data_IF_718097754642
#
_entry.id   IF_718097754642
#
_cell.length_a   1.000
_cell.length_b   1.000
_cell.length_c   1.000
_cell.angle_alpha   90.00
_cell.angle_beta   90.00
_cell.angle_gamma   90.00
#
_symmetry.space_group_name_H-M   'P 1'
#
loop_
_entity.id
_entity.type
_entity.pdbx_description
1 polymer ?
#
# COMPACT_ATOMS: atom_id res chain seq x y z
N UNK A 1 34.52 -44.14 22.91
CA UNK A 1 33.35 -43.23 23.74
C UNK A 1 32.10 -43.26 22.57
N UNK A 2 30.49 -43.26 23.27
CA UNK A 2 29.78 -43.14 22.81
C UNK A 2 29.25 -42.05 22.17
N UNK A 3 28.99 -41.60 21.35
CA UNK A 3 28.80 -40.58 20.29
C UNK A 3 27.81 -39.88 20.89
N UNK A 4 26.39 -39.73 21.95
CA UNK A 4 25.61 -39.73 22.63
C UNK A 4 26.24 -39.01 23.67
N UNK A 5 27.21 -40.05 24.26
CA UNK A 5 27.84 -38.72 25.72
C UNK A 5 28.54 -37.71 25.25
N UNK A 6 29.26 -37.91 24.09
CA UNK A 6 30.26 -36.53 23.44
C UNK A 6 29.31 -35.58 23.06
N UNK A 7 28.38 -35.37 22.07
CA UNK A 7 27.45 -34.98 21.57
C UNK A 7 26.59 -34.16 22.75
N UNK A 8 25.92 -35.09 23.68
CA UNK A 8 25.35 -34.13 25.03
C UNK A 8 26.45 -33.30 26.02
N UNK A 9 27.63 -33.77 25.97
CA UNK A 9 28.51 -32.82 26.75
C UNK A 9 29.04 -31.90 26.33
N UNK A 10 28.89 -31.74 24.82
CA UNK A 10 29.21 -30.41 23.57
C UNK A 10 27.90 -29.74 24.00
N UNK A 11 26.66 -29.85 23.32
CA UNK A 11 25.11 -29.27 23.79
C UNK A 11 25.30 -28.45 25.32
N UNK A 12 25.75 -29.18 26.14
CA UNK A 12 25.37 -29.00 27.71
C UNK A 12 26.20 -27.80 27.73
N UNK A 13 27.78 -27.92 27.07
CA UNK A 13 28.81 -27.28 27.78
C UNK A 13 29.13 -25.85 26.86
N UNK A 14 28.76 -26.07 25.90
CA UNK A 14 28.89 -24.62 24.70
C UNK A 14 27.68 -24.32 24.60
N UNK A 15 26.25 -24.73 24.12
CA UNK A 15 25.07 -24.43 23.87
C UNK A 15 24.10 -23.97 25.16
N UNK A 16 24.68 -25.11 25.79
CA UNK A 16 23.72 -24.37 27.50
C UNK A 16 22.75 -25.57 27.39
N UNK A 17 22.26 -26.43 28.51
CA UNK A 17 21.63 -27.24 28.76
C UNK A 17 20.46 -26.40 29.23
N UNK A 18 18.92 -26.77 29.22
CA UNK A 18 18.03 -26.16 29.77
C UNK A 18 17.85 -27.54 31.05
N UNK A 19 17.33 -27.12 32.34
CA UNK A 19 17.43 -27.88 33.64
C UNK A 19 15.92 -27.76 34.21
N UNK A 20 15.81 -26.51 34.40
CA UNK A 20 14.16 -26.13 35.01
C UNK A 20 13.80 -25.08 35.24
N UNK A 21 12.73 -24.44 35.66
CA UNK A 21 12.30 -23.42 35.93
C UNK A 21 12.36 -23.04 37.55
N UNK A 22 11.88 -21.63 37.68
CA UNK A 22 11.72 -21.64 39.33
C UNK A 22 10.95 -20.26 39.11
N UNK A 23 9.85 -20.41 40.15
CA UNK A 23 9.13 -18.91 40.59
C UNK A 23 10.12 -18.11 41.75
N UNK A 24 10.15 -16.46 41.41
CA UNK A 24 10.82 -15.88 42.04
C UNK A 24 10.27 -14.27 41.59
N UNK A 25 9.55 -13.85 42.71
CA UNK A 25 9.17 -12.42 42.91
C UNK A 25 8.27 -12.05 41.77
N UNK A 26 6.85 -13.71 41.94
CA UNK A 26 6.01 -13.58 40.64
C UNK A 26 6.78 -13.67 39.22
N UNK A 27 7.44 -13.93 38.96
CA UNK A 27 8.45 -14.26 37.51
C UNK A 27 8.84 -15.32 37.61
N UNK A 28 8.99 -15.99 36.17
CA UNK A 28 9.21 -17.34 36.00
C UNK A 28 10.74 -17.63 35.40
N UNK A 29 11.58 -17.89 36.23
CA UNK A 29 13.51 -17.73 35.73
C UNK A 29 13.37 -19.74 35.38
N UNK A 30 14.42 -19.19 33.69
CA UNK A 30 14.81 -20.57 33.36
C UNK A 30 16.04 -20.70 34.20
N UNK A 31 16.14 -22.28 34.24
CA UNK A 31 17.96 -22.29 34.90
C UNK A 31 18.66 -23.13 33.48
N UNK A 32 19.66 -22.77 32.99
CA UNK A 32 20.66 -23.47 32.34
C UNK A 32 21.59 -23.80 33.16
N UNK A 33 22.36 -24.54 33.02
CA UNK A 33 23.53 -25.11 32.61
C UNK A 33 24.83 -25.20 31.33
N UNK A 34 25.58 -23.98 31.44
CA UNK A 34 26.84 -24.11 30.56
C UNK A 34 28.37 -24.21 30.81
N UNK A 35 29.55 -24.06 30.46
CA UNK A 35 30.41 -24.05 30.82
C UNK A 35 30.53 -22.09 31.09
N UNK A 36 31.58 -22.02 31.82
CA UNK A 36 32.01 -20.99 31.98
C UNK A 36 32.78 -20.12 30.80
N UNK A 37 32.08 -18.55 31.02
CA UNK A 37 32.84 -18.46 29.43
C UNK A 37 34.36 -18.41 29.34
N UNK A 38 34.96 -18.56 30.34
CA UNK A 38 36.60 -18.52 29.89
C UNK A 38 36.84 -20.09 29.27
N UNK A 39 36.16 -21.22 29.51
CA UNK A 39 36.07 -22.30 28.79
C UNK A 39 35.24 -22.60 27.92
N UNK A 40 34.70 -21.50 26.47
CA UNK A 40 33.91 -21.72 25.80
C UNK A 40 34.52 -20.13 24.70
N UNK A 41 35.38 -19.41 25.13
CA UNK A 41 35.96 -18.27 23.82
C UNK A 41 36.50 -18.99 22.95
N UNK A 42 36.87 -19.64 22.56
CA UNK A 42 37.72 -20.16 21.32
C UNK A 42 38.11 -21.99 21.16
N UNK A 43 38.16 -22.46 20.15
CA UNK A 43 38.31 -23.27 19.86
C UNK A 43 39.71 -24.41 20.87
N UNK A 44 40.39 -24.12 21.72
CA UNK A 44 41.40 -24.35 22.60
C UNK A 44 40.57 -24.62 23.47
N UNK A 45 39.54 -24.05 24.11
CA UNK A 45 39.14 -24.61 25.27
C UNK A 45 38.33 -25.66 24.97
N UNK A 46 38.11 -26.17 24.12
CA UNK A 46 37.71 -27.90 23.68
C UNK A 46 38.65 -29.05 24.55
N UNK A 47 39.98 -28.64 24.91
CA UNK A 47 41.24 -29.19 25.28
C UNK A 47 41.17 -29.32 26.80
N UNK A 48 40.20 -28.77 27.64
CA UNK A 48 39.72 -29.01 28.67
C UNK A 48 38.40 -29.69 29.00
N UNK A 49 37.18 -30.00 27.99
CA UNK A 49 36.50 -30.72 28.10
C UNK A 49 36.76 -32.15 28.17
N UNK A 50 35.78 -32.77 28.71
CA UNK A 50 36.02 -34.56 29.13
C UNK A 50 34.62 -34.64 29.17
N UNK A 51 34.88 -36.08 28.42
CA UNK A 51 33.32 -37.49 27.87
C UNK A 51 33.37 -38.63 28.86
N UNK A 52 32.78 -38.91 29.32
CA UNK A 52 32.37 -40.20 29.79
C UNK A 52 32.63 -41.06 28.86
N UNK A 53 32.97 -41.78 28.99
CA UNK A 53 33.43 -43.57 28.35
C UNK A 53 32.38 -44.48 28.19
N UNK A 54 31.34 -44.43 29.17
CA UNK A 54 29.94 -45.08 29.45
C UNK A 54 30.75 -46.38 30.98
N UNK A 55 32.62 -46.70 31.05
CA UNK A 55 32.40 -47.22 32.23
C UNK A 55 32.92 -46.39 33.23
N UNK A 56 32.95 -45.12 33.22
CA UNK A 56 32.89 -43.96 34.43
C UNK A 56 34.33 -43.73 34.19
N UNK A 57 34.91 -43.33 33.11
CA UNK A 57 36.44 -43.05 33.36
C UNK A 57 35.99 -41.43 32.08
N UNK A 58 36.91 -40.55 32.47
CA UNK A 58 36.75 -39.64 31.76
C UNK A 58 37.69 -39.37 30.97
N UNK A 59 37.57 -39.21 29.23
CA UNK A 59 38.05 -38.95 28.40
C UNK A 59 38.19 -37.52 27.80
N UNK A 60 39.71 -36.81 28.12
CA UNK A 60 40.22 -35.73 27.01
C UNK A 60 39.23 -35.44 25.41
N UNK A 61 38.45 -34.70 25.59
CA UNK A 61 37.95 -34.28 24.05
C UNK A 61 38.88 -34.00 23.16
N UNK A 62 39.80 -33.78 23.17
CA UNK A 62 41.16 -33.28 22.11
C UNK A 62 41.74 -34.89 22.12
N UNK A 63 41.37 -36.05 22.83
CA UNK A 63 41.87 -37.23 22.39
C UNK A 63 41.61 -37.54 21.22
N UNK A 64 40.55 -37.81 20.64
CA UNK A 64 39.94 -38.18 19.94
C UNK A 64 38.82 -37.00 18.74
N UNK A 65 39.19 -35.82 19.08
CA UNK A 65 38.40 -34.73 17.94
C UNK A 65 39.77 -33.91 17.10
N UNK A 66 39.59 -33.53 16.38
CA UNK A 66 40.57 -32.24 15.77
C UNK A 66 39.14 -31.33 15.46
N UNK A 67 39.75 -30.13 15.69
CA UNK A 67 38.77 -28.99 15.41
C UNK A 67 39.56 -28.31 14.08
N UNK A 68 38.71 -28.06 13.23
CA UNK A 68 38.84 -27.40 11.77
C UNK A 68 37.59 -25.89 11.79
N UNK A 69 37.76 -24.77 11.49
CA UNK A 69 37.32 -23.77 11.28
C UNK A 69 37.15 -24.28 9.72
N UNK A 70 35.47 -24.02 10.31
CA UNK A 70 34.42 -23.98 8.76
C UNK A 70 33.61 -22.93 8.59
N UNK A 71 33.20 -22.88 7.24
CA UNK A 71 31.81 -21.90 7.54
C UNK A 71 30.52 -22.59 7.16
N UNK A 72 29.56 -22.09 8.23
CA UNK A 72 28.46 -22.95 8.07
C UNK A 72 26.99 -21.98 8.17
N UNK A 73 25.79 -22.46 7.89
CA UNK A 73 24.70 -21.33 7.64
C UNK A 73 24.14 -21.54 9.26
N UNK A 74 24.04 -20.33 10.06
CA UNK A 74 23.71 -20.06 11.33
C UNK A 74 22.62 -20.71 11.68
N UNK A 75 21.64 -20.46 10.72
CA UNK A 75 20.33 -21.16 10.52
C UNK A 75 19.42 -21.02 8.69
N UNK A 76 18.60 -22.46 8.66
CA UNK A 76 17.89 -22.30 7.94
C UNK A 76 16.56 -22.40 7.63
N UNK A 77 16.00 -21.05 7.17
CA UNK A 77 15.25 -20.55 6.46
C UNK A 77 14.38 -21.63 5.64
N UNK A 78 12.75 -21.16 5.94
CA UNK A 78 11.69 -22.35 4.86
C UNK A 78 10.74 -20.97 4.73
N UNK A 79 10.71 -20.67 3.02
CA UNK A 79 9.42 -20.16 2.95
C UNK A 79 8.79 -21.20 2.10
N UNK A 80 7.06 -21.35 2.48
CA UNK A 80 6.77 -22.34 2.11
C UNK A 80 7.22 -23.58 1.65
N UNK A 81 7.38 -23.90 2.97
CA UNK A 81 8.40 -25.39 3.29
C UNK A 81 9.58 -25.67 2.01
N UNK A 82 9.60 -24.77 1.25
CA UNK A 82 11.10 -24.56 0.52
C UNK A 82 11.98 -24.12 1.79
N UNK A 83 13.63 -24.41 1.17
CA UNK A 83 14.84 -23.67 2.01
C UNK A 83 14.27 -23.01 1.06
N UNK A 84 14.83 -21.40 2.05
CA UNK A 84 14.72 -20.05 1.40
C UNK A 84 15.96 -19.30 1.95
N UNK A 85 16.33 -18.40 1.03
CA UNK A 85 17.43 -17.48 1.41
C UNK A 85 16.53 -16.32 1.53
N UNK A 86 16.27 -15.17 2.91
CA UNK A 86 16.06 -13.88 2.51
C UNK A 86 16.84 -12.69 1.95
N UNK A 87 16.49 -12.04 0.75
CA UNK A 87 17.25 -11.29 0.47
C UNK A 87 16.10 -9.50 0.64
N UNK A 88 16.98 -8.64 1.11
CA UNK A 88 16.63 -7.31 1.58
C UNK A 88 17.41 -6.65 0.38
N UNK A 89 16.78 -6.10 -0.40
CA UNK A 89 17.09 -5.13 -1.47
C UNK A 89 16.52 -3.92 -0.96
N UNK A 90 17.61 -2.87 -0.96
CA UNK A 90 17.29 -1.25 -0.81
C UNK A 90 17.73 -0.19 -2.14
N UNK A 91 16.46 -0.22 -2.46
CA UNK A 91 16.92 0.65 -3.99
C UNK A 91 17.47 1.58 -3.97
N UNK A 92 18.21 2.34 -4.89
CA UNK A 92 19.15 3.51 -4.79
C UNK A 92 17.98 4.81 -4.91
N UNK A 93 18.79 5.80 -4.70
CA UNK A 93 17.75 6.90 -3.77
C UNK A 93 17.11 7.79 -5.18
N UNK A 94 17.36 6.96 -6.45
CA UNK A 94 16.66 7.50 -7.56
C UNK A 94 16.12 6.62 -8.26
N UNK A 95 15.66 5.12 -8.28
CA UNK A 95 15.55 3.97 -8.29
C UNK A 95 14.32 3.66 -7.84
N UNK A 96 13.05 3.88 -8.64
CA UNK A 96 12.09 2.88 -8.13
C UNK A 96 11.17 1.30 -7.54
N UNK A 97 11.03 1.41 -6.88
CA UNK A 97 10.89 -0.09 -6.32
C UNK A 97 9.87 -1.31 -7.43
N UNK A 98 9.27 -0.42 -8.05
CA UNK A 98 8.42 -1.20 -9.28
C UNK A 98 9.96 -1.46 -10.72
N UNK A 99 10.33 -0.38 -10.56
CA UNK A 99 11.98 -0.82 -11.69
C UNK A 99 12.75 -1.81 -11.24
N UNK A 100 13.26 -1.78 -9.65
CA UNK A 100 14.08 -2.98 -9.04
C UNK A 100 13.13 -4.34 -9.61
N UNK A 101 12.05 -4.18 -8.43
CA UNK A 101 11.28 -5.32 -8.94
C UNK A 101 11.67 -6.39 -10.11
N UNK A 102 11.38 -5.47 -11.28
CA UNK A 102 11.19 -5.87 -12.30
C UNK A 102 12.75 -6.19 -12.96
N UNK A 103 13.64 -5.62 -13.01
CA UNK A 103 14.76 -6.20 -12.87
C UNK A 103 15.66 -7.07 -12.09
N UNK A 104 15.23 -7.48 -11.05
CA UNK A 104 15.45 -8.58 -9.85
C UNK A 104 15.00 -9.57 -10.82
N UNK A 105 13.60 -9.49 -10.89
CA UNK A 105 13.05 -10.57 -11.69
C UNK A 105 13.72 -10.73 -13.02
N UNK A 106 14.02 -10.21 -13.85
CA UNK A 106 14.66 -10.23 -15.11
C UNK A 106 15.81 -11.04 -14.97
N UNK A 107 16.73 -10.43 -14.37
CA UNK A 107 18.09 -11.04 -13.50
C UNK A 107 18.14 -12.65 -12.98
N UNK A 108 17.29 -12.78 -12.51
CA UNK A 108 17.07 -13.44 -11.33
C UNK A 108 16.65 -15.08 -12.56
N UNK A 109 15.38 -14.62 -13.44
CA UNK A 109 15.66 -15.71 -14.62
C UNK A 109 16.79 -15.85 -15.54
N UNK A 110 18.10 -14.72 -15.73
CA UNK A 110 19.17 -15.22 -16.54
C UNK A 110 20.28 -15.75 -15.51
N UNK A 111 20.19 -15.79 -14.39
CA UNK A 111 20.93 -16.44 -13.52
C UNK A 111 21.03 -17.34 -12.44
N UNK A 112 19.78 -17.43 -12.08
CA UNK A 112 19.74 -18.91 -11.43
C UNK A 112 19.49 -20.16 -12.50
N UNK A 113 19.83 -21.21 -11.89
CA UNK A 113 19.38 -22.58 -12.18
C UNK A 113 17.79 -22.80 -11.68
N UNK A 114 17.53 -24.06 -13.00
CA UNK A 114 15.69 -23.86 -13.09
C UNK A 114 15.41 -24.45 -11.59
N UNK A 115 15.81 -24.87 -10.40
CA UNK A 115 15.74 -25.38 -9.63
C UNK A 115 15.44 -24.22 -8.07
N UNK A 116 16.02 -23.58 -8.57
CA UNK A 116 15.68 -22.19 -7.92
C UNK A 116 14.83 -21.52 -8.57
N UNK A 117 13.53 -21.48 -7.79
CA UNK A 117 12.35 -20.20 -7.70
C UNK A 117 12.43 -19.31 -6.70
N UNK A 118 11.93 -17.66 -7.20
CA UNK A 118 12.12 -16.67 -6.69
C UNK A 118 10.34 -16.21 -5.84
N UNK A 119 10.25 -15.73 -4.73
CA UNK A 119 8.98 -15.04 -4.94
C UNK A 119 8.87 -13.78 -4.08
N UNK A 120 8.05 -12.91 -4.48
CA UNK A 120 8.22 -11.46 -3.35
C UNK A 120 7.57 -11.90 -1.84
N UNK A 121 7.95 -11.31 -1.04
CA UNK A 121 7.30 -11.26 0.46
C UNK A 121 7.00 -9.83 0.90
N UNK A 122 6.22 -9.79 1.91
CA UNK A 122 6.16 -8.61 2.69
C UNK A 122 5.20 -7.45 1.85
N UNK A 123 5.58 -6.14 2.33
CA UNK A 123 5.29 -4.99 0.73
C UNK A 123 5.37 -5.19 -0.74
N UNK A 124 6.51 -5.48 -1.24
CA UNK A 124 6.80 -6.13 -2.44
C UNK A 124 5.78 -7.33 -3.00
N UNK A 125 5.35 -8.42 -2.32
CA UNK A 125 4.49 -9.01 -2.65
C UNK A 125 2.98 -8.05 -3.26
N UNK A 126 2.37 -7.23 -1.88
CA UNK A 126 1.34 -6.34 -2.26
C UNK A 126 1.06 -5.61 -3.48
N UNK A 127 2.94 -5.13 -3.58
CA UNK A 127 3.27 -4.42 -5.07
C UNK A 127 2.64 -5.16 -6.42
N UNK A 128 2.97 -6.22 -5.76
CA UNK A 128 3.73 -7.40 -7.24
C UNK A 128 1.88 -7.49 -7.88
N UNK A 129 1.08 -7.36 -6.46
CA UNK A 129 -0.71 -8.16 -6.80
C UNK A 129 -1.30 -6.97 -7.06
N UNK A 130 -0.87 -5.84 -6.22
CA UNK A 130 -1.95 -4.66 -6.90
C UNK A 130 -1.80 -4.31 -8.18
N UNK A 131 -0.76 -4.46 -8.41
CA UNK A 131 -0.23 -4.05 -10.46
C UNK A 131 -1.20 -4.85 -11.26
N UNK A 132 -1.79 -6.31 -10.96
CA UNK A 132 -2.81 -6.98 -11.45
C UNK A 132 -3.69 -6.56 -11.38
N UNK A 133 -4.45 -6.30 -10.26
CA UNK A 133 -5.99 -5.86 -9.71
C UNK A 133 -6.60 -4.34 -9.89
N UNK A 134 -5.60 -3.76 -9.71
CA UNK A 134 -5.68 -2.26 -9.86
C UNK A 134 -6.80 -2.27 -10.80
N UNK A 135 -6.83 -2.51 -12.04
CA UNK A 135 -7.81 -2.15 -13.00
C UNK A 135 -9.28 -2.85 -12.64
N UNK A 136 -9.28 -3.57 -11.81
CA UNK A 136 -10.54 -4.19 -11.28
C UNK A 136 -11.21 -3.52 -10.11
N UNK A 137 -10.48 -3.09 -9.09
CA UNK A 137 -10.56 -2.13 -8.24
C UNK A 137 -11.30 -0.71 -8.43
N UNK A 138 -10.41 -0.39 -9.60
CA UNK A 138 -11.01 1.11 -9.79
C UNK A 138 -11.96 0.77 -10.87
N UNK A 139 -12.84 -0.39 -11.52
CA UNK A 139 -14.24 -0.07 -12.38
C UNK A 139 -15.25 -0.66 -11.32
N UNK A 140 -14.94 -1.52 -10.07
CA UNK A 140 -15.68 -1.39 -8.57
C UNK A 140 -16.10 -0.24 -7.87
N UNK A 141 -15.03 0.43 -8.09
CA UNK A 141 -15.29 1.90 -7.40
C UNK A 141 -16.32 2.47 -8.04
N UNK A 142 -15.69 3.01 -9.35
CA UNK A 142 -17.24 3.45 -10.39
C UNK A 142 -18.38 2.85 -9.96
N UNK A 143 -18.67 1.60 -10.41
CA UNK A 143 -19.60 0.66 -10.45
C UNK A 143 -20.39 1.37 -9.16
N UNK A 144 -19.71 0.95 -7.90
CA UNK A 144 -20.44 1.39 -6.63
C UNK A 144 -20.51 2.81 -6.29
N UNK A 145 -19.50 3.72 -6.65
CA UNK A 145 -20.22 5.20 -6.74
C UNK A 145 -21.29 5.55 -7.46
N UNK A 146 -21.57 5.01 -8.53
CA UNK A 146 -22.81 5.27 -9.64
C UNK A 146 -23.81 4.45 -9.18
N UNK A 147 -23.91 3.39 -8.42
CA UNK A 147 -25.56 2.81 -7.85
C UNK A 147 -25.57 3.96 -6.31
N UNK A 148 -24.80 3.77 -6.01
CA UNK A 148 -24.68 4.59 -4.50
C UNK A 148 -25.48 5.86 -4.52
N UNK A 149 -24.81 6.71 -6.04
CA UNK A 149 -25.91 7.79 -6.34
C UNK A 149 -26.66 7.69 -7.31
N UNK A 150 -26.59 6.95 -7.81
CA UNK A 150 -28.65 6.08 -8.70
C UNK A 150 -29.81 6.27 -7.24
N UNK A 151 -29.00 5.64 -6.93
CA UNK A 151 -29.87 5.49 -5.47
C UNK A 151 -30.31 6.78 -4.76
N UNK A 152 -29.57 7.27 -4.30
CA UNK A 152 -29.49 8.33 -3.83
C UNK A 152 -30.74 9.80 -4.71
N UNK A 153 -30.28 9.85 -5.92
CA UNK A 153 -30.83 10.63 -7.25
C UNK A 153 -32.10 10.21 -7.73
N UNK A 154 -32.09 8.98 -7.37
CA UNK A 154 -33.61 7.82 -8.03
C UNK A 154 -33.63 8.61 -9.62
N UNK A 155 -32.80 8.56 -10.19
CA UNK A 155 -32.11 9.11 -11.95
C UNK A 155 -30.55 8.45 -12.21
N UNK A 156 -30.72 8.11 -13.41
CA UNK A 156 -29.60 7.29 -14.44
C UNK A 156 -28.73 8.29 -14.56
N UNK A 157 -29.40 9.19 -15.18
CA UNK A 157 -28.87 10.96 -15.59
C UNK A 157 -27.58 11.38 -14.96
N UNK A 158 -28.21 11.86 -13.59
CA UNK A 158 -27.31 12.58 -12.71
C UNK A 158 -26.23 12.31 -12.57
N UNK A 159 -26.15 10.54 -11.95
CA UNK A 159 -25.15 9.66 -11.62
C UNK A 159 -23.61 9.82 -12.51
N UNK A 160 -24.03 9.73 -13.76
CA UNK A 160 -23.67 10.10 -15.37
C UNK A 160 -22.80 11.31 -15.51
N UNK A 161 -23.41 12.59 -15.03
CA UNK A 161 -22.65 13.74 -14.93
C UNK A 161 -21.85 14.13 -14.16
N UNK A 162 -22.31 13.19 -12.63
CA UNK A 162 -21.18 13.29 -11.79
C UNK A 162 -19.78 12.44 -11.82
N UNK A 163 -20.18 11.34 -12.24
CA UNK A 163 -18.94 10.11 -12.64
C UNK A 163 -17.80 11.18 -14.02
N UNK A 164 -18.55 11.34 -14.82
CA UNK A 164 -17.68 12.38 -15.99
C UNK A 164 -16.61 13.26 -15.56
N UNK A 165 -16.99 13.42 -14.21
CA UNK A 165 -15.60 14.44 -13.73
C UNK A 165 -14.39 14.01 -13.30
N UNK A 166 -15.04 12.64 -12.33
CA UNK A 166 -13.49 11.56 -12.32
C UNK A 166 -12.34 11.95 -13.25
N UNK A 167 -12.40 11.78 -14.65
CA UNK A 167 -11.52 11.77 -15.28
C UNK A 167 -10.45 12.93 -15.61
N UNK A 168 -11.20 14.54 -14.95
CA UNK A 168 -10.28 15.40 -14.81
C UNK A 168 -9.44 15.79 -13.50
N UNK A 169 -10.14 14.73 -12.35
CA UNK A 169 -9.07 14.57 -11.20
C UNK A 169 -7.96 13.32 -11.30
N UNK A 170 -8.11 12.24 -12.38
CA UNK A 170 -7.27 11.31 -12.20
C UNK A 170 -6.30 12.52 -13.82
N UNK A 171 -6.51 12.87 -14.26
CA UNK A 171 -5.44 13.70 -15.31
C UNK A 171 -4.16 14.84 -14.64
N UNK A 172 -5.23 15.02 -13.49
CA UNK A 172 -4.48 16.38 -12.30
C UNK A 172 -3.35 15.38 -11.67
N UNK A 173 -3.34 14.26 -11.06
CA UNK A 173 -3.06 13.14 -10.45
C UNK A 173 -2.18 12.73 -11.37
N UNK A 174 -2.18 12.14 -12.21
CA UNK A 174 -0.96 12.10 -13.65
C UNK A 174 -0.37 13.38 -13.87
N UNK A 175 -0.69 14.00 -14.20
CA UNK A 175 0.15 15.01 -14.43
C UNK A 175 0.72 15.58 -13.46
N UNK A 176 0.43 15.60 -11.80
CA UNK A 176 0.97 16.23 -11.07
C UNK A 176 2.41 14.94 -10.89
N UNK A 177 2.37 13.84 -10.67
CA UNK A 177 3.26 12.89 -10.01
C UNK A 177 3.63 12.87 -11.75
N UNK A 178 3.78 12.67 -12.79
CA UNK A 178 4.27 12.72 -13.68
C UNK A 178 5.26 14.02 -14.09
N UNK A 179 4.87 15.01 -13.69
CA UNK A 179 5.86 16.17 -13.27
C UNK A 179 6.74 16.57 -12.47
N UNK A 180 6.24 15.93 -11.13
CA UNK A 180 7.21 15.42 -10.32
C UNK A 180 8.41 14.38 -10.42
N UNK A 181 8.07 13.70 -11.11
CA UNK A 181 8.54 12.34 -11.68
C UNK A 181 10.31 13.25 -12.92
N UNK A 182 10.15 13.97 -13.36
CA UNK A 182 10.86 14.80 -14.34
C UNK A 182 11.84 15.27 -13.09
N UNK A 183 11.64 15.80 -12.18
CA UNK A 183 12.40 16.77 -10.75
C UNK A 183 13.01 15.01 -9.77
N UNK A 184 12.10 13.77 -9.49
CA UNK A 184 12.27 13.04 -9.02
C UNK A 184 11.75 11.84 -9.44
N UNK A 185 13.30 10.85 -10.34
CA UNK A 185 12.10 9.55 -10.40
C UNK A 185 11.91 8.47 -9.43
N UNK A 186 11.49 8.85 -8.22
CA UNK A 186 10.79 8.30 -7.17
C UNK A 186 9.76 8.42 -7.20
N UNK A 187 9.40 9.45 -7.90
CA UNK A 187 7.38 9.16 -8.08
C UNK A 187 7.14 9.06 -9.38
N UNK A 188 6.57 7.25 -9.40
CA UNK A 188 6.27 6.73 -10.16
C UNK A 188 4.75 6.18 -9.52
N UNK A 189 3.64 5.49 -10.86
CA UNK A 189 2.66 5.14 -10.84
C UNK A 189 2.75 3.61 -9.61
N UNK A 190 2.86 3.64 -8.50
CA UNK A 190 2.50 2.50 -7.78
C UNK A 190 1.45 2.77 -6.96
N UNK A 191 1.49 0.70 -5.67
CA UNK A 191 0.04 1.23 -5.15
C UNK A 191 -0.17 2.25 -4.50
N UNK A 192 0.58 3.50 -4.21
CA UNK A 192 0.18 4.43 -3.18
C UNK A 192 -0.31 5.31 -3.63
N UNK A 193 -0.01 5.60 -5.51
CA UNK A 193 -0.79 6.15 -6.45
C UNK A 193 -2.18 5.75 -6.60
N UNK A 194 -2.11 4.32 -6.93
CA UNK A 194 -3.35 3.92 -7.21
C UNK A 194 -4.35 3.93 -6.27
N UNK A 195 -4.09 3.79 -4.72
CA UNK A 195 -5.12 4.12 -3.46
C UNK A 195 -5.20 5.81 -3.42
N UNK A 196 -4.43 6.55 -4.30
CA UNK A 196 -5.15 8.02 -4.18
C UNK A 196 -6.14 8.27 -5.31
N UNK A 197 -6.14 7.44 -6.43
CA UNK A 197 -6.71 7.68 -7.28
C UNK A 197 -7.95 7.29 -6.85
N UNK A 198 -8.31 6.69 -6.26
CA UNK A 198 -9.31 6.26 -5.74
C UNK A 198 -10.21 7.11 -4.45
N UNK A 199 -9.25 7.13 -3.98
CA UNK A 199 -9.79 8.42 -2.96
C UNK A 199 -9.95 9.83 -3.77
N UNK A 200 -9.77 10.22 -4.52
CA UNK A 200 -9.70 10.89 -5.68
C UNK A 200 -11.46 10.76 -6.66
N UNK A 201 -11.29 9.73 -6.22
CA UNK A 201 -13.03 9.57 -7.39
C UNK A 201 -14.48 9.71 -6.15
N UNK A 202 -14.23 9.67 -5.05
CA UNK A 202 -14.72 10.31 -3.92
C UNK A 202 -15.15 11.68 -3.47
N UNK A 203 -13.64 12.10 -4.25
CA UNK A 203 -13.70 13.56 -3.62
C UNK A 203 -13.68 14.42 -4.77
N UNK A 204 -13.58 13.82 -5.94
CA UNK A 204 -13.82 14.15 -7.44
C UNK A 204 -15.96 14.32 -7.51
N UNK A 205 -16.34 13.51 -6.87
CA UNK A 205 -17.73 13.39 -6.78
C UNK A 205 -18.33 14.25 -6.57
N UNK A 206 -17.27 14.48 -4.75
CA UNK A 206 -18.30 15.20 -3.81
C UNK A 206 -18.31 16.57 -4.52
N UNK A 207 -17.38 17.36 -5.30
CA UNK A 207 -17.08 19.13 -5.86
C UNK A 207 -18.61 18.55 -6.72
N UNK A 208 -18.69 17.71 -7.93
CA UNK A 208 -19.43 17.65 -8.94
C UNK A 208 -21.11 17.65 -8.39
N UNK A 209 -21.17 17.07 -7.58
CA UNK A 209 -22.93 16.60 -6.68
C UNK A 209 -23.09 18.63 -6.46
N UNK A 210 -22.00 19.38 -5.63
CA UNK A 210 -22.65 20.29 -5.23
C UNK A 210 -23.16 20.98 -6.20
N UNK A 211 -22.35 20.94 -7.47
CA UNK A 211 -22.94 22.01 -8.22
C UNK A 211 -24.27 21.30 -8.85
N UNK A 212 -24.25 19.83 -9.33
CA UNK A 212 -24.97 19.08 -10.28
C UNK A 212 -26.60 19.12 -9.41
N UNK A 213 -26.48 18.92 -8.14
CA UNK A 213 -27.93 18.90 -7.05
C UNK A 213 -28.20 19.97 -7.02
N UNK A 214 -27.50 21.59 -6.96
CA UNK A 214 -27.99 22.75 -7.40
C UNK A 214 -28.97 23.13 -8.41
N UNK A 215 -27.73 22.81 -9.50
CA UNK A 215 -28.42 22.81 -10.73
C UNK A 215 -29.76 22.15 -11.12
N UNK A 216 -29.69 20.91 -10.82
CA UNK A 216 -31.06 20.06 -10.50
C UNK A 216 -32.03 21.00 -9.70
N UNK A 217 -32.20 21.35 -8.64
CA UNK A 217 -32.88 21.67 -7.85
C UNK A 217 -33.22 23.55 -9.00
N UNK A 218 -32.68 24.10 -8.60
CA UNK A 218 -33.05 25.33 -9.30
C UNK A 218 -33.74 25.09 -10.92
N UNK A 219 -33.40 23.80 -11.87
CA UNK A 219 -34.22 23.44 -13.25
C UNK A 219 -35.56 22.94 -12.40
N UNK A 220 -35.54 22.34 -11.49
CA UNK A 220 -37.34 21.55 -11.20
C UNK A 220 -37.94 22.46 -10.43
N UNK A 221 -36.99 23.35 -9.31
CA UNK A 221 -38.02 23.97 -8.57
C UNK A 221 -37.96 25.29 -8.89
N UNK A 222 -37.62 26.02 -9.59
CA UNK A 222 -37.62 27.52 -10.09
C UNK A 222 -38.11 27.47 -11.55
N UNK A 223 -37.95 26.53 -12.11
CA UNK A 223 -38.56 26.54 -13.60
C UNK A 223 -37.36 26.74 -14.72
N UNK A 224 -36.06 27.29 -14.24
CA UNK A 224 -35.68 27.85 -14.98
C UNK A 224 -35.11 26.65 -16.10
N UNK A 225 -34.04 27.56 -17.18
CA UNK A 225 -33.85 26.90 -18.58
C UNK A 225 -32.60 26.07 -17.97
N UNK A 226 -32.52 24.54 -18.56
CA UNK A 226 -30.93 24.03 -18.54
C UNK A 226 -29.81 24.65 -18.10
N UNK A 227 -29.68 25.47 -18.76
CA UNK A 227 -28.58 26.29 -18.89
C UNK A 227 -28.31 27.23 -18.45
N UNK A 228 -29.22 28.33 -18.06
CA UNK A 228 -29.14 28.89 -16.70
C UNK A 228 -29.87 28.51 -15.45
N UNK A 229 -29.80 27.21 -14.83
CA UNK A 229 -29.45 26.73 -14.12
C UNK A 229 -28.17 26.12 -13.88
N UNK A 230 -27.82 25.11 -14.75
CA UNK A 230 -26.20 25.28 -14.59
C UNK A 230 -25.67 25.77 -14.50
N UNK A 231 -25.38 27.60 -14.95
CA UNK A 231 -24.46 28.52 -14.83
C UNK A 231 -25.05 29.29 -13.38
N UNK A 232 -25.96 29.13 -12.81
CA UNK A 232 -26.52 30.17 -11.93
C UNK A 232 -25.84 28.82 -10.58
N UNK A 233 -26.36 27.61 -10.85
CA UNK A 233 -25.39 26.51 -9.84
C UNK A 233 -23.69 26.80 -9.67
N UNK A 234 -23.16 27.13 -10.96
CA UNK A 234 -21.68 27.28 -10.83
C UNK A 234 -21.33 28.34 -9.89
N UNK A 235 -21.97 29.78 -10.29
CA UNK A 235 -21.76 31.01 -9.55
C UNK A 235 -21.78 30.88 -8.19
N UNK A 236 -22.96 30.49 -7.72
CA UNK A 236 -23.33 29.67 -6.33
C UNK A 236 -22.06 28.93 -5.59
N UNK A 237 -22.33 28.04 -6.44
CA UNK A 237 -20.97 27.03 -5.42
C UNK A 237 -19.72 27.35 -5.44
N UNK A 238 -19.27 27.74 -6.51
CA UNK A 238 -17.68 28.21 -6.77
C UNK A 238 -17.05 28.34 -5.10
N UNK A 239 -17.74 29.42 -4.54
CA UNK A 239 -16.86 29.70 -2.99
C UNK A 239 -16.88 28.81 -2.26
N UNK A 240 -17.88 27.74 -2.06
CA UNK A 240 -17.90 26.54 -1.30
C UNK A 240 -16.89 25.38 -1.68
N UNK A 241 -16.75 25.05 -3.14
CA UNK A 241 -16.04 24.23 -3.69
C UNK A 241 -14.68 24.84 -3.34
N UNK A 242 -14.25 26.15 -3.81
CA UNK A 242 -13.02 26.49 -3.37
C UNK A 242 -12.60 26.49 -2.14
N UNK A 243 -13.38 26.65 -0.87
CA UNK A 243 -13.22 26.71 0.38
C UNK A 243 -12.45 24.91 0.82
N UNK A 244 -13.50 24.37 0.35
CA UNK A 244 -13.60 23.10 0.54
C UNK A 244 -12.31 22.54 0.05
N UNK A 245 -11.90 22.81 -1.11
CA UNK A 245 -10.65 22.16 -2.02
C UNK A 245 -9.36 22.69 -1.33
N UNK A 246 -9.08 24.18 -0.91
CA UNK A 246 -8.14 24.80 0.08
C UNK A 246 -7.86 24.12 1.59
N UNK A 247 -9.06 23.49 2.08
CA UNK A 247 -9.00 23.03 3.48
C UNK A 247 -8.58 21.31 3.62
N UNK A 248 -8.83 20.96 1.73
CA UNK A 248 -8.38 19.73 1.66
C UNK A 248 -6.58 19.71 1.52
N UNK A 249 -6.77 20.61 0.46
CA UNK A 249 -5.07 20.80 -0.28
C UNK A 249 -4.28 20.96 1.19
N UNK A 250 -4.46 21.88 1.90
CA UNK A 250 -3.68 22.49 3.27
C UNK A 250 -3.65 21.01 4.30
N UNK A 251 -4.83 20.09 4.32
CA UNK A 251 -4.62 18.94 5.16
C UNK A 251 -4.12 18.03 4.78
N UNK A 252 -4.09 17.65 3.46
CA UNK A 252 -2.82 16.79 2.87
C UNK A 252 -1.53 17.28 2.31
N UNK A 253 -0.87 18.41 2.70
CA UNK A 253 0.21 19.31 2.59
C UNK A 253 0.87 18.04 3.25
N UNK A 254 0.91 17.68 4.59
CA UNK A 254 2.00 17.26 5.49
C UNK A 254 2.23 16.07 4.83
N UNK A 255 1.97 15.52 3.65
CA UNK A 255 1.97 14.12 3.17
C UNK A 255 3.17 14.41 2.01
N UNK A 256 2.45 15.64 1.50
CA UNK A 256 3.90 15.89 0.19
C UNK A 256 5.14 16.43 0.75
N UNK A 257 5.56 17.21 2.01
CA UNK A 257 6.21 17.28 2.93
C UNK A 257 7.14 16.01 3.66
N UNK A 258 6.42 14.79 3.82
CA UNK A 258 6.48 14.16 4.66
C UNK A 258 8.48 13.90 4.64
N UNK A 259 9.15 13.39 5.52
CA UNK A 259 10.40 12.79 5.76
C UNK A 259 10.61 11.67 6.57
N UNK A 260 11.48 10.90 6.48
CA UNK A 260 11.86 9.46 7.06
C UNK A 260 11.25 8.52 6.50
N UNK A 261 11.34 7.48 7.37
CA UNK A 261 10.59 6.12 7.03
C UNK A 261 9.50 6.05 5.97
N UNK A 262 9.70 5.21 5.23
CA UNK A 262 8.03 5.31 4.03
C UNK A 262 7.67 6.63 3.80
N UNK A 263 8.48 7.89 3.49
CA UNK A 263 8.61 9.35 3.11
C UNK A 263 7.61 9.37 1.82
N UNK A 264 8.55 8.53 0.92
CA UNK A 264 8.20 8.57 -0.83
C UNK A 264 6.89 8.12 -0.72
N UNK A 265 6.83 7.00 -0.24
CA UNK A 265 4.90 6.41 -0.07
C UNK A 265 3.63 7.79 0.01
N UNK A 266 4.12 8.46 1.35
CA UNK A 266 3.67 9.84 1.80
C UNK A 266 3.38 10.84 0.68
N UNK A 267 4.60 10.82 -0.07
CA UNK A 267 5.04 11.88 -0.38
C UNK A 267 3.87 11.88 -1.99
N UNK A 268 4.31 10.66 -2.71
CA UNK A 268 3.27 9.74 -4.16
C UNK A 268 1.72 10.58 -3.54
N UNK A 269 1.74 9.70 -2.40
CA UNK A 269 0.17 9.77 -2.38
C UNK A 269 -0.41 11.35 -2.55
N UNK A 270 0.42 12.18 -1.28
CA UNK A 270 -0.03 13.74 -1.69
C UNK A 270 0.43 14.36 -2.37
N UNK A 271 0.95 14.10 -3.23
CA UNK A 271 1.02 14.88 -4.57
C UNK A 271 0.21 14.53 -5.84
N UNK A 272 -0.09 13.24 -5.38
CA UNK A 272 -1.36 12.80 -6.30
C UNK A 272 -2.79 13.66 -5.99
N UNK A 273 -2.84 13.73 -4.52
CA UNK A 273 -4.00 14.01 -4.03
C UNK A 273 -3.97 15.62 -4.19
N UNK A 274 -3.03 16.19 -3.59
CA UNK A 274 -3.30 17.46 -4.40
C UNK A 274 -3.28 17.93 -5.54
N UNK A 275 -2.53 17.04 -6.75
CA UNK A 275 -2.61 17.29 -8.41
C UNK A 275 -4.06 17.28 -8.57
N UNK A 276 -4.59 16.15 -7.92
CA UNK A 276 -5.81 15.57 -8.39
C UNK A 276 -7.07 16.92 -8.26
N UNK A 277 -6.88 16.95 -6.97
CA UNK A 277 -7.96 18.21 -6.10
C UNK A 277 -7.37 19.46 -7.13
N UNK A 278 -6.44 20.02 -7.34
CA UNK A 278 -6.24 21.16 -7.71
C UNK A 278 -6.84 21.44 -8.95
N UNK A 279 -6.68 20.22 -9.72
CA UNK A 279 -7.43 20.31 -11.32
C UNK A 279 -8.94 19.79 -11.49
N UNK A 280 -9.32 18.74 -10.36
CA UNK A 280 -10.56 19.02 -9.42
C UNK A 280 -11.63 19.88 -9.46
N UNK A 281 -10.68 21.10 -9.04
CA UNK A 281 -11.44 21.96 -8.55
C UNK A 281 -11.42 22.65 -9.95
N UNK A 282 -10.19 23.26 -9.92
CA UNK A 282 -9.58 24.68 -11.54
C UNK A 282 -10.76 24.49 -13.00
N UNK A 283 -10.54 23.28 -13.08
CA UNK A 283 -10.79 22.68 -14.45
C UNK A 283 -12.76 22.33 -13.80
N UNK A 284 -12.72 21.76 -13.00
CA UNK A 284 -14.17 21.40 -12.51
C UNK A 284 -15.55 22.29 -12.63
N UNK A 285 -14.81 23.86 -12.38
CA UNK A 285 -15.81 24.98 -12.10
C UNK A 285 -16.45 25.25 -13.87
N UNK A 286 -15.60 24.60 -14.60
CA UNK A 286 -16.02 24.66 -16.11
C UNK A 286 -16.99 23.21 -16.44
N UNK A 287 -16.15 22.31 -16.37
CA UNK A 287 -16.70 21.22 -16.50
C UNK A 287 -17.78 20.46 -15.49
N UNK A 288 -18.34 20.75 -14.60
CA UNK A 288 -19.40 20.45 -13.80
C UNK A 288 -20.79 20.94 -14.66
N UNK A 289 -20.69 22.41 -14.82
CA UNK A 289 -22.31 22.78 -15.59
C UNK A 289 -21.87 22.39 -17.32
N UNK A 290 -21.24 22.55 -17.53
CA UNK A 290 -21.51 21.80 -18.75
C UNK A 290 -21.64 20.30 -19.47
N UNK A 291 -21.02 18.84 -17.93
CA UNK A 291 -21.22 18.03 -18.35
C UNK A 291 -22.99 17.98 -17.60
N UNK A 292 -23.28 18.90 -16.58
CA UNK A 292 -24.96 18.81 -16.41
C UNK A 292 -25.88 19.03 -17.43
N UNK A 293 -25.32 20.05 -17.97
CA UNK A 293 -26.18 21.03 -19.32
C UNK A 293 -26.12 19.62 -20.93
N UNK A 294 -24.70 18.78 -21.12
CA UNK A 294 -24.63 17.59 -21.88
C UNK A 294 -25.58 16.49 -21.36
N UNK A 295 -25.46 16.07 -20.24
CA UNK A 295 -26.52 14.90 -19.91
C UNK A 295 -27.77 15.05 -19.87
N UNK A 296 -27.86 16.31 -19.06
CA UNK A 296 -29.64 17.23 -19.15
C UNK A 296 -30.35 17.32 -20.90
N UNK A 297 -29.52 17.46 -21.76
CA UNK A 297 -29.81 17.57 -22.64
C UNK A 297 -30.34 15.99 -23.86
N UNK A 298 -29.47 15.50 -23.28
CA UNK A 298 -28.82 13.90 -23.38
C UNK A 298 -30.39 13.55 -23.10
N UNK A 299 -30.71 13.62 -21.89
CA UNK A 299 -31.25 12.65 -21.31
C UNK A 299 -33.22 13.34 -21.46
N UNK A 300 -33.19 14.44 -21.85
CA UNK A 300 -34.59 15.03 -22.49
C UNK A 300 -35.61 15.66 -21.20
N UNK A 301 -34.44 15.84 -19.73
CA UNK A 301 -34.82 16.49 -18.63
C UNK A 301 -35.87 17.63 -19.08
N UNK A 302 -36.05 18.41 -20.11
CA UNK A 302 -37.08 19.10 -20.45
C UNK A 302 -38.00 19.02 -20.67
N UNK A 303 -38.31 17.64 -21.61
CA UNK A 303 -39.63 16.95 -21.99
C UNK A 303 -40.25 16.14 -20.91
N UNK A 304 -39.37 15.70 -19.84
CA UNK A 304 -39.88 14.75 -18.92
C UNK A 304 -40.87 16.06 -17.74
N UNK A 305 -39.95 17.01 -17.51
CA UNK A 305 -40.84 18.13 -16.89
C UNK A 305 -42.10 18.50 -17.50
N UNK A 306 -42.11 19.16 -18.49
CA UNK A 306 -43.35 19.23 -19.12
C UNK A 306 -44.36 17.98 -18.73
N UNK A 307 -43.87 17.10 -19.30
CA UNK A 307 -44.62 15.81 -18.94
C UNK A 307 -45.47 15.76 -17.34
N UNK A 308 -44.41 16.05 -16.79
CA UNK A 308 -45.12 16.05 -14.95
C UNK A 308 -46.20 16.92 -14.76
N UNK A 309 -45.81 18.42 -15.25
CA UNK A 309 -46.60 19.76 -14.90
C UNK A 309 -47.81 19.14 -15.42
N UNK A 310 -48.22 18.68 -16.98
CA UNK A 310 -49.23 18.26 -17.61
C UNK A 310 -49.93 17.52 -16.80
N UNK A 311 -49.52 15.93 -16.19
CA UNK A 311 -49.95 15.16 -15.03
C UNK A 311 -50.37 15.70 -13.96
N UNK A 312 -49.90 16.88 -13.35
CA UNK A 312 -50.06 17.81 -11.92
C UNK A 312 -51.11 18.33 -12.20
N UNK A 313 -51.35 19.21 -13.50
CA UNK A 313 -52.80 19.99 -13.83
C UNK A 313 -54.23 18.86 -14.26
N UNK A 314 -53.82 17.77 -14.12
CA UNK A 314 -55.51 16.96 -14.17
C UNK A 314 -55.35 16.23 -13.05
#
# INVERSE_FOLDING_TARGET
VPLRSFYKTMSTLLGGSYINNFNRFGKLYQTYIQAAPEYRRDKYSLESYFVDDGQGNSIPVSSFTTVRDTTGVEFVSQFNLYRSVSLTVTPAARASTTTVMREITATAAETLPDDIGTAWSGTSYQEANASKTGGLVYALALVFVFLALAALYESWGLPLAILMSVPVAVLGAVLFVGGSHLMNSLYVNDIYMQISLVMLIGLAAKNAILVVEYADRLFREQGVSLMDAAIGAAKLRVRPIIMTAFAFILGVMPLVFASGVYATARNIMGVALVGGMLFATLLGIFVYPALYYFVGKIGRFEQRRERQKTEEAQ
#
